data_IF_479204873404
#
_entry.id   IF_479204873404
#
_cell.length_a   1.000
_cell.length_b   1.000
_cell.length_c   1.000
_cell.angle_alpha   90.00
_cell.angle_beta   90.00
_cell.angle_gamma   90.00
#
_symmetry.space_group_name_H-M   'P 1'
#
loop_
_entity.id
_entity.type
_entity.pdbx_description
1 polymer ?
#
# COMPACT_ATOMS: atom_id res chain seq x y z
N UNK A 1 45.69 18.43 39.81
CA UNK A 1 45.88 17.41 39.13
C UNK A 1 47.47 17.31 38.88
N UNK A 2 47.90 18.36 38.16
CA UNK A 2 49.55 18.50 37.24
C UNK A 2 50.44 17.88 38.73
N UNK A 3 50.38 18.67 39.62
CA UNK A 3 51.30 18.05 40.76
C UNK A 3 51.50 16.80 41.04
N UNK A 4 49.98 16.30 41.47
CA UNK A 4 49.58 14.67 41.68
C UNK A 4 50.26 14.12 40.54
N UNK A 5 50.23 14.05 39.51
CA UNK A 5 51.01 12.98 38.19
C UNK A 5 52.45 13.43 38.46
N UNK A 6 52.65 14.62 38.91
CA UNK A 6 54.10 14.50 38.75
C UNK A 6 54.70 13.71 40.65
N UNK A 7 53.67 13.51 41.46
CA UNK A 7 54.42 13.39 42.79
C UNK A 7 53.87 11.51 42.68
N UNK A 8 53.38 11.00 41.34
CA UNK A 8 53.01 9.24 41.38
C UNK A 8 54.18 8.76 40.52
N UNK A 9 54.96 9.88 39.74
CA UNK A 9 56.41 9.44 38.91
C UNK A 9 56.86 8.98 39.44
N UNK A 10 56.82 7.35 38.95
CA UNK A 10 57.48 6.23 39.54
C UNK A 10 59.25 6.60 39.24
N UNK A 11 60.40 6.05 40.11
CA UNK A 11 61.79 6.85 39.60
C UNK A 11 61.98 5.79 38.49
N UNK A 12 61.47 4.91 38.03
CA UNK A 12 62.33 3.94 36.86
C UNK A 12 61.73 4.75 35.30
N UNK A 13 60.49 5.90 35.35
CA UNK A 13 60.36 6.98 34.31
C UNK A 13 60.89 8.01 34.25
N UNK A 14 62.17 8.42 34.91
CA UNK A 14 63.31 9.09 34.90
C UNK A 14 64.41 8.59 34.13
N UNK A 15 64.54 7.45 33.58
CA UNK A 15 65.83 6.79 32.70
C UNK A 15 65.26 7.20 31.37
N UNK A 16 66.62 8.00 31.11
CA UNK A 16 66.69 8.19 29.33
C UNK A 16 66.03 8.15 27.93
N UNK A 17 66.01 6.43 28.24
CA UNK A 17 65.05 5.91 27.13
C UNK A 17 63.25 6.45 27.47
N UNK A 18 62.95 6.26 28.45
CA UNK A 18 61.77 6.73 29.26
C UNK A 18 61.35 8.23 28.75
N UNK A 19 62.41 9.41 28.86
CA UNK A 19 62.37 10.45 28.87
C UNK A 19 62.32 10.83 27.11
N UNK A 20 63.32 10.38 26.12
CA UNK A 20 62.72 10.18 25.13
C UNK A 20 61.04 9.84 24.48
N UNK A 21 60.98 8.66 24.78
CA UNK A 21 59.74 8.19 24.32
C UNK A 21 58.72 9.48 25.00
N UNK A 22 58.32 9.75 26.00
CA UNK A 22 57.72 10.64 26.73
C UNK A 22 57.92 12.42 25.92
N UNK A 23 58.98 12.75 25.29
CA UNK A 23 59.18 13.45 24.42
C UNK A 23 58.86 13.70 23.28
N UNK A 24 58.46 11.84 22.54
CA UNK A 24 57.91 11.74 21.27
C UNK A 24 56.83 11.74 21.57
N UNK A 25 55.78 10.95 22.48
CA UNK A 25 54.21 11.37 23.01
C UNK A 25 54.00 12.86 22.67
N UNK A 26 55.01 13.81 23.37
CA UNK A 26 54.40 15.08 24.01
C UNK A 26 54.61 16.23 22.22
N UNK A 27 55.21 15.41 21.74
CA UNK A 27 55.43 16.39 20.10
C UNK A 27 54.67 15.92 19.32
N UNK A 28 54.31 14.36 19.23
CA UNK A 28 53.16 14.08 18.99
C UNK A 28 51.69 14.48 19.05
N UNK A 29 51.41 14.95 20.18
CA UNK A 29 50.35 15.57 21.11
C UNK A 29 50.05 17.08 20.53
N UNK A 30 51.30 17.64 20.55
CA UNK A 30 51.14 19.10 20.16
C UNK A 30 51.07 19.08 18.63
N UNK A 31 51.58 18.31 17.89
CA UNK A 31 50.73 18.72 16.31
C UNK A 31 49.76 17.86 16.06
N UNK A 32 49.02 16.32 16.89
CA UNK A 32 47.53 16.63 16.82
C UNK A 32 46.72 17.86 17.12
N UNK A 33 47.21 18.45 18.29
CA UNK A 33 46.07 19.19 18.85
C UNK A 33 46.73 20.83 17.16
N UNK A 34 47.85 20.92 16.75
CA UNK A 34 48.07 21.72 16.28
C UNK A 34 47.31 22.00 14.51
N UNK A 35 46.75 20.47 13.87
CA UNK A 35 45.97 19.74 13.26
C UNK A 35 44.56 20.14 13.24
N UNK A 36 44.12 19.90 14.57
CA UNK A 36 43.03 20.01 15.51
C UNK A 36 42.39 21.88 15.11
N UNK A 37 43.13 22.03 15.39
CA UNK A 37 42.99 23.58 15.41
C UNK A 37 42.93 24.37 14.06
N UNK A 38 43.25 23.72 13.54
CA UNK A 38 43.68 23.99 11.89
C UNK A 38 42.23 23.65 11.29
N UNK A 39 41.69 22.93 11.69
CA UNK A 39 40.43 22.09 10.96
C UNK A 39 39.60 23.11 11.60
N UNK A 40 39.64 23.24 13.20
CA UNK A 40 38.14 24.23 13.68
C UNK A 40 38.22 25.46 13.00
N UNK A 41 39.59 25.98 12.42
CA UNK A 41 39.77 27.61 12.30
C UNK A 41 39.64 27.97 10.95
N UNK A 42 39.12 27.07 9.81
CA UNK A 42 39.42 26.91 8.85
C UNK A 42 37.95 26.16 8.53
N UNK A 43 36.83 26.52 8.04
CA UNK A 43 35.47 26.34 7.82
C UNK A 43 35.24 25.05 6.37
N UNK A 44 36.76 25.29 5.50
CA UNK A 44 36.80 24.75 4.30
C UNK A 44 37.91 23.49 4.71
N UNK A 45 38.60 23.53 5.63
CA UNK A 45 39.42 22.22 5.88
C UNK A 45 38.46 21.32 6.63
N UNK A 46 37.33 21.75 7.62
CA UNK A 46 36.29 21.12 7.99
C UNK A 46 35.38 20.25 7.11
N UNK A 47 35.03 20.81 6.37
CA UNK A 47 33.79 20.17 5.11
C UNK A 47 34.90 18.88 3.99
N UNK A 48 36.34 19.31 4.06
CA UNK A 48 36.86 18.02 3.43
C UNK A 48 37.30 17.21 4.12
N UNK A 49 37.77 17.08 5.33
CA UNK A 49 37.55 16.27 6.61
C UNK A 49 36.22 15.47 6.58
N UNK A 50 35.13 15.96 6.55
CA UNK A 50 33.76 15.51 6.79
C UNK A 50 33.67 14.54 5.15
N UNK A 51 33.95 15.21 4.11
CA UNK A 51 33.84 14.76 2.90
C UNK A 51 34.60 13.08 2.69
N UNK A 52 35.50 13.13 3.31
CA UNK A 52 36.91 12.06 3.52
C UNK A 52 36.53 10.90 4.54
N UNK A 53 35.36 11.36 5.61
CA UNK A 53 35.33 10.42 6.41
C UNK A 53 33.87 9.96 5.92
N UNK A 54 32.93 10.47 4.77
CA UNK A 54 31.57 10.37 4.44
C UNK A 54 31.94 9.17 3.40
N UNK A 55 32.89 9.65 2.78
CA UNK A 55 33.80 8.78 1.24
C UNK A 55 33.66 7.62 1.88
N UNK A 56 34.47 7.43 3.19
CA UNK A 56 34.85 6.13 3.75
C UNK A 56 34.26 5.53 4.58
N UNK A 57 33.09 5.90 4.86
CA UNK A 57 31.82 5.34 5.48
C UNK A 57 31.20 4.99 3.58
N UNK A 58 31.03 5.40 3.16
CA UNK A 58 30.63 4.69 1.63
C UNK A 58 31.31 3.67 0.70
N UNK A 59 32.40 3.70 0.92
CA UNK A 59 33.23 2.73 0.91
C UNK A 59 33.26 1.43 1.75
N UNK A 60 33.10 2.10 2.86
CA UNK A 60 32.97 0.53 3.88
C UNK A 60 31.43 -0.27 4.03
N UNK A 61 30.38 0.61 3.87
CA UNK A 61 28.66 0.25 3.67
C UNK A 61 28.18 0.71 2.47
N UNK A 62 28.49 0.99 2.05
CA UNK A 62 28.01 1.29 0.49
C UNK A 62 27.57 -0.08 -0.38
N UNK A 63 26.11 -0.09 -0.44
CA UNK A 63 25.56 -0.95 -0.96
C UNK A 63 25.09 -0.79 -2.79
N UNK A 64 25.01 -1.55 -3.73
CA UNK A 64 24.59 -1.09 -4.71
C UNK A 64 22.96 -0.89 -4.66
N UNK A 65 22.48 0.17 -5.40
CA UNK A 65 21.16 0.67 -5.20
C UNK A 65 20.15 -0.59 -6.28
N UNK A 66 19.04 -1.09 -5.28
CA UNK A 66 18.59 -2.44 -5.27
C UNK A 66 17.07 -2.03 -5.69
N UNK A 67 16.51 -0.77 -6.24
CA UNK A 67 15.82 0.03 -7.08
C UNK A 67 16.52 0.15 -8.54
N UNK A 68 15.65 -0.12 -9.77
CA UNK A 68 16.08 0.54 -11.09
C UNK A 68 15.83 1.72 -11.01
N UNK A 69 16.12 2.17 -11.52
CA UNK A 69 15.32 3.77 -11.86
C UNK A 69 14.95 3.94 -13.23
N UNK A 70 13.86 3.64 -13.37
CA UNK A 70 13.16 4.13 -14.68
C UNK A 70 13.33 4.94 -15.30
N UNK A 71 13.41 5.79 -16.12
CA UNK A 71 13.21 6.53 -16.84
C UNK A 71 11.63 6.64 -17.85
N UNK A 72 10.04 6.45 -17.18
CA UNK A 72 9.44 5.87 -17.83
C UNK A 72 8.40 7.13 -16.98
N UNK A 73 7.62 7.58 -18.46
CA UNK A 73 6.50 8.47 -18.08
C UNK A 73 5.42 7.93 -17.62
N UNK A 74 5.40 6.74 -17.64
CA UNK A 74 3.81 6.15 -16.80
C UNK A 74 3.82 6.41 -15.77
N UNK A 75 2.68 6.97 -15.84
CA UNK A 75 1.80 7.48 -14.26
C UNK A 75 1.38 6.36 -14.15
N UNK A 76 2.02 5.50 -12.77
CA UNK A 76 1.27 4.38 -12.31
C UNK A 76 -0.47 4.87 -11.79
N UNK A 77 -0.95 4.22 -12.11
CA UNK A 77 -2.43 4.35 -11.32
C UNK A 77 -2.30 3.41 -10.47
N UNK A 78 -3.66 3.77 -9.43
CA UNK A 78 -3.93 3.03 -8.26
C UNK A 78 -3.89 1.85 -8.50
N UNK A 79 -4.73 1.77 -9.52
CA UNK A 79 -5.06 -0.41 -10.10
C UNK A 79 -4.03 -1.04 -10.39
N UNK A 80 -2.77 -0.25 -11.05
CA UNK A 80 -1.45 -0.82 -10.81
C UNK A 80 -0.75 -1.37 -10.16
N UNK A 81 -1.37 -0.77 -8.38
CA UNK A 81 -0.60 -1.08 -6.87
C UNK A 81 -1.44 -2.55 -6.45
N UNK A 82 -2.48 -3.04 -7.11
CA UNK A 82 -3.46 -3.20 -6.44
C UNK A 82 -3.21 -5.21 -6.88
N UNK A 83 -3.15 -5.82 -6.07
CA UNK A 83 -3.04 -7.58 -6.87
C UNK A 83 -4.34 -8.05 -7.49
N UNK A 84 -4.21 -8.44 -8.68
CA UNK A 84 -5.47 -9.15 -8.94
C UNK A 84 -5.65 -10.62 -8.89
N UNK A 85 -6.39 -10.70 -8.06
CA UNK A 85 -7.29 -12.09 -7.34
C UNK A 85 -8.66 -11.90 -7.08
N UNK A 86 -9.02 -13.22 -6.82
CA UNK A 86 -10.55 -13.52 -7.37
C UNK A 86 -11.13 -12.98 -5.83
N UNK A 87 -12.02 -12.56 -5.81
CA UNK A 87 -12.64 -12.05 -4.57
C UNK A 87 -13.96 -12.53 -4.66
N UNK A 88 -14.69 -12.63 -3.64
CA UNK A 88 -16.25 -12.92 -3.03
C UNK A 88 -16.44 -11.68 -3.07
N UNK A 89 -17.52 -11.40 -3.68
CA UNK A 89 -18.37 -10.06 -3.55
C UNK A 89 -19.68 -10.19 -2.69
N UNK A 90 -20.41 -9.84 -1.84
CA UNK A 90 -21.39 -9.79 -1.26
C UNK A 90 -22.17 -8.56 -1.20
N UNK A 91 -23.61 -8.49 -1.17
CA UNK A 91 -24.47 -7.46 -1.25
C UNK A 91 -25.56 -8.06 -0.08
N UNK A 92 -25.76 -7.06 0.47
CA UNK A 92 -26.96 -7.15 1.64
C UNK A 92 -28.24 -6.76 1.13
N UNK A 93 -29.34 -7.23 1.61
CA UNK A 93 -30.91 -6.43 1.16
C UNK A 93 -30.90 -5.34 1.80
N UNK A 94 -30.20 -5.02 3.00
CA UNK A 94 -30.10 -3.12 3.58
C UNK A 94 -29.10 -2.70 2.82
N UNK A 95 -28.39 -3.03 1.62
CA UNK A 95 -27.41 -2.10 0.51
C UNK A 95 -26.02 -2.08 1.34
N UNK A 96 -25.98 -2.68 2.46
CA UNK A 96 -24.10 -2.78 2.29
C UNK A 96 -23.86 -3.77 1.44
N UNK A 97 -22.25 -3.77 0.95
CA UNK A 97 -21.15 -4.28 0.19
C UNK A 97 -19.94 -4.15 0.98
N UNK A 98 -19.14 -5.70 0.78
CA UNK A 98 -18.04 -5.97 1.00
C UNK A 98 -17.47 -7.47 0.11
N UNK A 99 -16.25 -7.11 0.04
CA UNK A 99 -15.21 -8.21 -0.48
C UNK A 99 -14.82 -8.95 0.52
N UNK A 100 -14.09 -10.24 0.44
CA UNK A 100 -13.17 -11.22 0.63
C UNK A 100 -12.52 -11.99 -0.43
N UNK A 101 -11.06 -12.71 0.13
CA UNK A 101 -10.53 -13.22 -1.00
C UNK A 101 -11.02 -14.62 -0.77
N UNK A 102 -10.95 -14.92 -2.37
CA UNK A 102 -11.62 -16.46 -2.84
C UNK A 102 -11.16 -17.07 -2.12
N UNK A 103 -9.94 -17.32 -1.48
CA UNK A 103 -9.17 -17.93 -1.14
C UNK A 103 -9.11 -18.66 0.71
N UNK A 104 -10.28 -17.47 0.94
CA UNK A 104 -10.70 -17.31 2.45
C UNK A 104 -12.07 -18.34 2.75
N UNK A 105 -12.53 -19.06 1.46
CA UNK A 105 -13.36 -20.11 1.54
C UNK A 105 -12.65 -21.29 1.13
N UNK A 106 -12.44 -22.58 1.83
CA UNK A 106 -11.85 -23.47 1.58
C UNK A 106 -13.39 -24.62 1.31
N UNK A 107 -13.54 -25.58 0.65
CA UNK A 107 -14.12 -26.61 0.12
C UNK A 107 -14.68 -27.68 1.19
N UNK A 108 -15.89 -27.63 2.07
CA UNK A 108 -15.44 -28.73 2.71
C UNK A 108 -16.24 -30.24 2.60
N UNK A 109 -15.49 -30.77 2.99
CA UNK A 109 -15.16 -32.46 2.41
C UNK A 109 -17.05 -32.71 3.68
N UNK A 110 -17.22 -33.80 3.27
CA UNK A 110 -18.27 -34.81 3.65
C UNK A 110 -18.31 -34.38 5.59
N UNK A 111 -19.34 -34.24 6.42
CA UNK A 111 -19.63 -34.31 7.74
C UNK A 111 -18.90 -32.87 8.10
N UNK A 112 -18.29 -31.86 7.65
CA UNK A 112 -17.81 -30.91 7.92
C UNK A 112 -18.71 -29.82 8.09
N UNK A 113 -18.33 -28.63 9.34
CA UNK A 113 -19.43 -27.73 9.86
C UNK A 113 -19.03 -26.85 9.03
N UNK A 114 -20.52 -26.37 7.73
CA UNK A 114 -20.47 -24.98 7.24
C UNK A 114 -19.96 -24.12 7.55
N UNK A 115 -19.52 -22.69 6.75
CA UNK A 115 -18.64 -22.05 7.30
C UNK A 115 -19.63 -20.72 6.82
N UNK A 116 -20.67 -20.07 7.40
CA UNK A 116 -21.33 -19.17 7.42
C UNK A 116 -20.36 -17.76 6.48
N UNK A 117 -21.04 -17.23 5.16
CA UNK A 117 -20.58 -16.45 4.54
C UNK A 117 -20.59 -14.75 5.31
N UNK A 118 -21.27 -14.57 5.53
CA UNK A 118 -21.75 -12.82 7.25
C UNK A 118 -22.31 -14.02 7.86
N UNK A 119 -22.25 -12.97 9.09
CA UNK A 119 -22.72 -12.89 10.71
C UNK A 119 -23.79 -11.33 10.56
N UNK A 120 -24.66 -11.51 9.66
CA UNK A 120 -25.55 -10.31 9.60
C UNK A 120 -26.60 -10.20 11.23
N UNK A 121 -26.75 -9.07 11.44
CA UNK A 121 -27.45 -8.69 12.10
C UNK A 121 -29.32 -9.19 12.30
N UNK A 122 -30.19 -9.66 12.54
CA UNK A 122 -31.17 -10.68 12.89
C UNK A 122 -32.64 -9.98 11.32
N UNK A 123 -32.13 -8.62 10.87
CA UNK A 123 -32.99 -8.37 9.90
C UNK A 123 -32.26 -8.26 8.40
N UNK A 124 -31.02 -8.62 8.45
CA UNK A 124 -30.20 -8.47 7.14
C UNK A 124 -29.96 -9.59 6.81
N UNK A 125 -30.15 -9.54 5.66
CA UNK A 125 -29.80 -10.96 4.69
C UNK A 125 -29.08 -10.95 3.48
N UNK A 126 -27.87 -12.10 3.33
CA UNK A 126 -27.15 -11.96 1.66
C UNK A 126 -28.11 -12.03 0.47
N UNK A 127 -28.70 -10.41 -0.59
CA UNK A 127 -28.93 -10.92 -1.59
C UNK A 127 -28.76 -11.29 -2.95
N UNK A 128 -27.18 -10.35 -2.85
CA UNK A 128 -26.46 -11.32 -4.26
C UNK A 128 -24.82 -11.48 -3.11
N UNK A 129 -24.41 -12.76 -3.98
CA UNK A 129 -23.30 -13.02 -3.88
C UNK A 129 -22.53 -13.58 -5.32
N UNK A 130 -21.32 -12.92 -5.57
CA UNK A 130 -20.73 -13.09 -6.65
C UNK A 130 -18.79 -13.20 -6.61
N UNK A 131 -18.71 -13.96 -7.30
CA UNK A 131 -16.95 -14.22 -7.50
C UNK A 131 -16.92 -13.20 -8.93
N UNK A 132 -15.60 -12.21 -8.54
CA UNK A 132 -15.16 -11.28 -9.44
C UNK A 132 -13.77 -11.06 -9.31
N UNK A 133 -12.63 -10.94 -10.28
CA UNK A 133 -11.49 -10.38 -10.05
C UNK A 133 -11.26 -8.80 -9.54
N UNK A 134 -10.53 -8.62 -8.60
CA UNK A 134 -10.23 -7.51 -8.11
C UNK A 134 -10.32 -5.93 -8.84
N UNK A 135 -9.59 -6.09 -10.18
CA UNK A 135 -9.54 -5.30 -11.78
C UNK A 135 -11.32 -5.55 -12.08
N UNK A 136 -12.00 -6.38 -11.76
CA UNK A 136 -13.62 -6.30 -12.98
C UNK A 136 -14.60 -4.96 -11.98
N UNK A 137 -14.88 -4.73 -13.67
CA UNK A 137 -16.32 -3.63 -13.23
C UNK A 137 -17.19 -4.28 -12.62
N UNK A 138 -18.20 -3.72 -11.99
CA UNK A 138 -19.65 -3.99 -11.57
C UNK A 138 -20.50 -2.95 -12.23
N UNK A 139 -21.41 -3.39 -13.02
CA UNK A 139 -22.57 -2.99 -13.31
C UNK A 139 -23.41 -2.96 -12.30
N UNK A 140 -24.16 -1.85 -11.56
CA UNK A 140 -24.68 -2.11 -10.76
C UNK A 140 -25.88 -1.16 -11.31
N UNK A 141 -27.52 -1.73 -11.33
CA UNK A 141 -28.43 -1.42 -11.69
C UNK A 141 -29.50 -0.82 -10.48
N UNK A 142 -30.11 0.36 -10.95
CA UNK A 142 -30.94 0.57 -9.84
C UNK A 142 -32.36 0.72 -9.60
N UNK A 143 -33.14 0.78 -9.11
CA UNK A 143 -34.69 1.21 -8.76
C UNK A 143 -35.04 1.82 -9.84
N UNK A 144 -34.59 3.21 -10.16
CA UNK A 144 -34.43 4.43 -10.55
C UNK A 144 -34.53 4.29 -12.31
N UNK A 145 -33.78 3.18 -12.49
CA UNK A 145 -33.44 2.67 -13.80
C UNK A 145 -32.06 3.39 -14.31
N UNK A 146 -31.13 3.78 -13.41
CA UNK A 146 -30.01 4.01 -13.75
C UNK A 146 -28.66 2.79 -13.43
N UNK A 147 -28.01 3.50 -14.24
CA UNK A 147 -26.64 2.28 -13.95
C UNK A 147 -25.14 2.57 -13.79
N UNK A 148 -24.59 2.56 -12.49
CA UNK A 148 -23.31 2.96 -12.06
C UNK A 148 -22.33 1.85 -12.36
N UNK A 149 -20.94 2.23 -12.58
CA UNK A 149 -20.12 1.19 -12.18
C UNK A 149 -19.67 1.23 -11.44
N UNK A 150 -18.97 0.43 -10.38
CA UNK A 150 -17.77 0.20 -9.29
C UNK A 150 -16.84 -0.61 -9.66
N UNK A 151 -15.82 -0.33 -9.71
CA UNK A 151 -14.38 -1.32 -9.18
C UNK A 151 -14.69 -2.33 -8.34
N UNK A 152 -14.04 -3.74 -8.20
CA UNK A 152 -14.11 -4.72 -7.42
C UNK A 152 -13.50 -4.10 -6.40
N UNK A 153 -12.30 -3.67 -6.42
CA UNK A 153 -11.17 -3.54 -5.32
C UNK A 153 -11.81 -2.20 -4.30
N UNK A 154 -12.71 -1.26 -4.91
CA UNK A 154 -13.04 0.15 -5.09
C UNK A 154 -13.92 -0.16 -3.34
N UNK A 155 -14.47 -1.60 -3.43
CA UNK A 155 -15.26 -2.28 -2.53
C UNK A 155 -14.86 -2.69 -1.35
N UNK A 156 -14.68 -2.23 -0.32
CA UNK A 156 -14.19 -2.76 1.19
C UNK A 156 -13.66 -4.24 1.74
N UNK A 157 -12.72 -4.53 1.53
CA UNK A 157 -12.30 -5.48 2.03
C UNK A 157 -12.69 -5.78 3.53
N UNK A 158 -13.64 -6.64 3.82
CA UNK A 158 -14.03 -7.00 5.35
C UNK A 158 -14.02 -8.66 5.32
N UNK A 159 -13.92 -8.65 7.07
CA UNK A 159 -14.08 -9.95 7.59
C UNK A 159 -15.32 -10.92 7.28
N UNK A 160 -15.79 -12.21 7.40
CA UNK A 160 -16.72 -12.98 7.40
C UNK A 160 -17.88 -12.25 8.14
N UNK A 161 -17.33 -11.78 9.71
CA UNK A 161 -18.48 -11.00 10.61
C UNK A 161 -18.62 -9.76 10.31
N UNK A 162 -18.04 -9.16 9.58
CA UNK A 162 -18.52 -7.12 8.97
C UNK A 162 -19.54 -7.27 8.62
N UNK A 163 -20.16 -6.15 8.59
CA UNK A 163 -20.82 -6.13 7.82
C UNK A 163 -20.74 -5.16 6.47
N UNK A 164 -19.70 -4.66 6.40
CA UNK A 164 -19.12 -3.80 4.82
C UNK A 164 -19.73 -2.38 5.11
N UNK A 165 -19.84 -1.80 3.77
CA UNK A 165 -20.01 -0.36 3.72
C UNK A 165 -21.38 -0.72 3.02
N UNK A 166 -22.04 0.75 3.23
CA UNK A 166 -23.07 1.11 2.60
C UNK A 166 -22.60 1.09 1.09
N UNK A 167 -23.46 0.83 0.24
CA UNK A 167 -23.13 0.96 -1.24
C UNK A 167 -23.52 2.45 -1.58
N UNK A 168 -24.63 3.48 -1.46
CA UNK A 168 -24.49 4.54 -0.87
C UNK A 168 -23.57 5.56 -0.86
N UNK A 169 -22.15 4.98 0.13
CA UNK A 169 -21.50 5.94 0.13
C UNK A 169 -19.88 5.62 -1.24
N UNK A 170 -20.22 4.85 -1.43
CA UNK A 170 -19.19 4.30 -2.89
C UNK A 170 -19.88 5.03 -4.17
N UNK A 171 -20.95 5.17 -4.50
CA UNK A 171 -21.51 5.93 -5.60
C UNK A 171 -21.80 7.33 -5.01
N UNK A 172 -21.26 7.71 -6.18
CA UNK A 172 -21.22 9.65 -5.39
C UNK A 172 -22.49 9.81 -5.97
N UNK A 173 -23.45 9.56 -7.03
CA UNK A 173 -24.62 9.80 -7.75
C UNK A 173 -25.74 8.99 -7.27
N UNK A 174 -25.47 8.09 -6.59
CA UNK A 174 -26.51 7.34 -5.56
C UNK A 174 -27.42 8.24 -4.71
N UNK A 175 -29.01 8.75 -5.60
CA UNK A 175 -29.93 9.26 -5.08
C UNK A 175 -30.53 8.85 -3.12
N UNK A 176 -30.68 9.58 -2.61
CA UNK A 176 -31.10 9.15 -1.34
C UNK A 176 -32.08 8.33 -0.84
N UNK A 177 -32.27 6.81 -1.31
CA UNK A 177 -33.12 6.15 -0.69
C UNK A 177 -33.13 5.14 -2.43
N UNK A 178 -32.37 5.43 -3.15
CA UNK A 178 -32.12 4.89 -4.51
C UNK A 178 -31.54 2.66 -4.13
N UNK A 179 -32.05 2.46 -4.48
CA UNK A 179 -31.69 0.57 -4.19
C UNK A 179 -31.15 -0.26 -5.66
N UNK A 180 -30.19 -0.80 -5.40
CA UNK A 180 -29.38 -1.34 -6.26
C UNK A 180 -30.25 -2.98 -6.02
N UNK A 181 -30.42 -2.91 -7.57
CA UNK A 181 -32.03 -4.31 -7.88
C UNK A 181 -31.02 -5.21 -8.38
N UNK A 182 -30.09 -5.17 -9.62
CA UNK A 182 -28.88 -6.23 -10.21
C UNK A 182 -27.77 -5.52 -10.38
N UNK A 183 -26.26 -6.53 -10.21
CA UNK A 183 -25.16 -6.30 -9.95
C UNK A 183 -24.88 -7.62 -11.17
N UNK A 184 -23.95 -6.59 -12.32
CA UNK A 184 -23.31 -7.50 -13.42
C UNK A 184 -21.87 -7.42 -13.09
N UNK A 185 -20.97 -8.25 -13.16
CA UNK A 185 -19.35 -8.63 -13.13
C UNK A 185 -19.16 -8.59 -14.56
N UNK A 186 -18.24 -7.54 -15.30
CA UNK A 186 -17.55 -7.27 -16.32
C UNK A 186 -16.34 -7.33 -15.97
N UNK A 187 -15.35 -8.43 -16.44
CA UNK A 187 -14.15 -8.77 -16.78
C UNK A 187 -13.35 -7.99 -18.28
N UNK A 188 -11.92 -8.28 -18.41
CA UNK A 188 -11.67 -7.21 -19.01
C UNK A 188 -11.77 -8.28 -20.61
N UNK A 189 -12.08 -9.59 -20.46
CA UNK A 189 -12.32 -10.54 -21.69
C UNK A 189 -13.59 -10.27 -22.11
N UNK A 190 -14.46 -9.81 -21.35
CA UNK A 190 -16.16 -9.70 -21.29
C UNK A 190 -16.59 -8.18 -22.30
N UNK A 191 -15.30 -7.62 -22.25
CA UNK A 191 -15.28 -6.41 -23.13
C UNK A 191 -15.72 -6.10 -24.76
N UNK A 192 -15.22 -7.71 -25.77
CA UNK A 192 -15.52 -7.70 -26.36
C UNK A 192 -16.61 -7.16 -27.29
N UNK A 193 -16.71 -7.21 -29.09
CA UNK A 193 -17.72 -6.91 -29.74
C UNK A 193 -18.69 -7.64 -29.72
N UNK A 194 -20.05 -7.15 -30.17
CA UNK A 194 -20.68 -8.01 -30.31
C UNK A 194 -21.35 -8.71 -28.73
N UNK A 195 -21.07 -8.09 -27.88
CA UNK A 195 -21.55 -8.55 -26.31
C UNK A 195 -22.85 -7.69 -26.22
N UNK A 196 -24.31 -8.01 -25.13
CA UNK A 196 -24.97 -7.00 -25.20
C UNK A 196 -25.62 -7.33 -23.89
N UNK A 197 -26.62 -6.68 -23.42
CA UNK A 197 -27.09 -6.70 -22.43
C UNK A 197 -28.68 -6.68 -22.03
N UNK A 198 -28.79 -7.73 -21.27
CA UNK A 198 -30.58 -8.01 -21.58
C UNK A 198 -30.97 -8.07 -20.42
N UNK A 199 -32.17 -7.18 -20.37
CA UNK A 199 -32.84 -6.66 -19.15
C UNK A 199 -34.01 -6.97 -18.97
N UNK A 200 -34.78 -7.61 -18.26
CA UNK A 200 -36.41 -7.89 -18.53
C UNK A 200 -36.82 -7.08 -16.48
N UNK A 201 -37.75 -6.35 -16.82
CA UNK A 201 -38.59 -5.69 -16.02
C UNK A 201 -39.95 -7.05 -14.93
N UNK A 202 -39.93 -6.55 -13.63
CA UNK A 202 -41.02 -7.34 -13.05
C UNK A 202 -42.44 -6.75 -14.04
N UNK A 203 -42.67 -6.04 -14.53
CA UNK A 203 -43.44 -5.60 -15.74
C UNK A 203 -43.59 -6.45 -17.02
N UNK A 204 -42.36 -7.14 -16.95
CA UNK A 204 -42.40 -8.00 -18.62
C UNK A 204 -41.77 -7.05 -19.86
N UNK A 205 -41.98 -5.55 -19.77
CA UNK A 205 -40.65 -5.20 -20.54
C UNK A 205 -39.27 -5.45 -20.70
N UNK A 206 -38.93 -6.07 -21.77
CA UNK A 206 -37.73 -6.35 -22.35
C UNK A 206 -36.53 -5.38 -23.31
N UNK A 207 -35.37 -5.36 -22.67
CA UNK A 207 -34.55 -4.72 -23.50
C UNK A 207 -33.38 -4.94 -23.81
N UNK A 208 -32.82 -5.10 -24.97
CA UNK A 208 -31.46 -5.47 -25.37
C UNK A 208 -30.58 -4.26 -25.71
N UNK A 209 -29.65 -4.33 -25.01
CA UNK A 209 -28.64 -2.91 -25.07
C UNK A 209 -27.01 -3.27 -25.84
N UNK A 210 -26.83 -3.41 -26.65
CA UNK A 210 -25.12 -3.21 -26.55
C UNK A 210 -23.92 -3.12 -25.67
N UNK A 211 -23.13 -3.43 -25.36
CA UNK A 211 -22.25 -3.88 -24.01
C UNK A 211 -21.80 -2.07 -24.26
N UNK A 212 -21.18 -1.92 -25.46
CA UNK A 212 -20.54 -0.74 -25.69
C UNK A 212 -21.39 0.77 -25.56
N UNK A 213 -22.63 0.63 -25.16
CA UNK A 213 -23.31 1.64 -24.62
C UNK A 213 -23.11 2.26 -23.45
N UNK A 214 -23.03 1.00 -22.70
CA UNK A 214 -22.19 1.39 -21.26
C UNK A 214 -20.60 1.02 -21.09
N UNK A 215 -20.00 1.60 -22.21
CA UNK A 215 -18.78 1.75 -21.96
C UNK A 215 -18.29 2.95 -21.28
N UNK A 216 -19.04 4.47 -21.24
CA UNK A 216 -18.56 5.82 -20.45
C UNK A 216 -19.34 6.19 -19.47
N UNK A 217 -19.47 5.26 -18.28
CA UNK A 217 -20.38 5.83 -17.16
C UNK A 217 -19.93 7.18 -17.15
N UNK A 218 -20.93 8.10 -16.94
CA UNK A 218 -21.26 9.45 -15.94
C UNK A 218 -21.37 9.15 -14.51
N UNK A 219 -20.82 10.16 -13.83
CA UNK A 219 -20.61 10.37 -12.37
C UNK A 219 -22.68 9.83 -12.09
N UNK A 220 -23.08 10.96 -12.53
CA UNK A 220 -24.60 10.84 -12.25
C UNK A 220 -25.26 9.66 -12.62
N UNK A 221 -24.65 8.55 -13.25
CA UNK A 221 -25.26 6.75 -13.90
C UNK A 221 -25.48 7.52 -15.61
N UNK A 222 -25.93 6.27 -16.05
CA UNK A 222 -26.22 6.11 -17.29
C UNK A 222 -27.86 6.34 -17.20
#
# INVERSE_FOLDING_TARGET
>A
QQAQAILDLRLHRLTGLEIEKLLEEYGSILEDIAERETILADPAKLTEVIREELAAVRNQFGDDRRSEIIESHLSLSTEDLIPREDMVVTFSKTGYAKTQPLASYQSQRRGGRGKSATNLKDEDVVDLLLVANSHDTLLLFTDTGRLHWLKVYEIPQASRNARGKPIVNMIDALESGGRVTAVLPLGEDDRGEGRYVFMATARGTVKKVPLERFARPRASGI
#
